data_IF_505813070178
#
_entry.id   IF_505813070178
#
_cell.length_a   1.000
_cell.length_b   1.000
_cell.length_c   1.000
_cell.angle_alpha   90.00
_cell.angle_beta   90.00
_cell.angle_gamma   90.00
#
_symmetry.space_group_name_H-M   'P 1'
#
loop_
_entity.id
_entity.type
_entity.pdbx_description
1 polymer ?
#
# COMPACT_ATOMS: atom_id res chain seq x y z
N UNK A 1 -17.36 -12.12 9.88
CA UNK A 1 -16.49 -12.88 11.51
C UNK A 1 -15.06 -13.01 9.97
N UNK A 2 -14.05 -12.55 10.81
CA UNK A 2 -12.72 -12.93 9.91
C UNK A 2 -12.59 -14.43 10.62
N UNK A 3 -12.24 -14.95 9.43
CA UNK A 3 -11.99 -16.50 9.89
C UNK A 3 -10.53 -16.18 10.57
N UNK A 4 -10.12 -17.22 11.77
CA UNK A 4 -9.20 -17.09 12.78
C UNK A 4 -7.72 -17.41 11.92
N UNK A 5 -8.06 -18.52 11.03
CA UNK A 5 -6.93 -18.91 9.74
C UNK A 5 -5.94 -18.11 9.28
N UNK A 6 -6.75 -16.75 8.99
CA UNK A 6 -5.98 -15.76 8.13
C UNK A 6 -5.65 -14.41 9.02
N UNK A 7 -5.89 -14.76 10.50
CA UNK A 7 -5.06 -13.87 11.43
C UNK A 7 -3.45 -13.93 11.15
N UNK A 8 -2.60 -12.60 11.57
CA UNK A 8 -1.41 -13.05 11.89
C UNK A 8 -0.79 -13.49 13.20
N UNK A 9 0.30 -14.36 12.80
CA UNK A 9 0.91 -14.71 14.36
C UNK A 9 1.63 -13.72 14.89
N UNK A 10 1.49 -13.98 16.20
CA UNK A 10 2.79 -12.30 17.05
C UNK A 10 3.92 -12.43 16.21
N UNK A 11 4.47 -13.05 15.55
CA UNK A 11 5.81 -12.99 15.42
C UNK A 11 5.34 -12.39 13.62
N UNK A 12 4.46 -12.39 12.99
CA UNK A 12 4.71 -11.86 11.94
C UNK A 12 3.73 -10.04 12.24
N UNK A 13 3.35 -9.88 13.17
CA UNK A 13 2.92 -8.98 14.13
C UNK A 13 4.29 -7.80 14.23
N UNK A 14 4.91 -8.75 14.96
CA UNK A 14 6.29 -8.70 15.60
C UNK A 14 7.21 -7.61 14.85
N UNK A 15 7.50 -8.65 13.50
CA UNK A 15 8.05 -7.83 12.48
C UNK A 15 7.63 -6.99 11.21
N UNK A 16 6.30 -6.98 11.30
CA UNK A 16 6.16 -5.80 10.97
C UNK A 16 5.37 -4.59 11.80
N UNK A 17 5.46 -4.61 13.10
CA UNK A 17 6.19 -3.84 14.14
C UNK A 17 7.37 -3.32 13.72
N UNK A 18 8.54 -3.60 13.69
CA UNK A 18 10.09 -3.54 13.60
C UNK A 18 10.09 -2.99 12.02
N UNK A 19 9.44 -3.56 10.63
CA UNK A 19 10.02 -3.66 10.09
C UNK A 19 9.51 -2.59 9.30
N UNK A 20 8.04 -1.73 10.04
CA UNK A 20 7.10 -0.90 9.69
C UNK A 20 6.39 -1.53 7.78
N UNK A 21 6.50 -2.47 7.38
CA UNK A 21 5.40 -3.30 6.53
C UNK A 21 6.00 -4.67 6.25
N UNK A 22 4.31 -4.86 5.13
CA UNK A 22 4.92 -6.41 5.07
C UNK A 22 4.02 -6.69 3.54
N UNK A 23 4.65 -7.49 3.08
CA UNK A 23 4.16 -8.12 1.89
C UNK A 23 2.98 -9.29 1.99
N UNK A 24 1.63 -8.98 1.09
CA UNK A 24 0.71 -10.00 1.29
C UNK A 24 0.02 -10.09 0.34
N UNK A 25 0.27 -11.37 -0.26
CA UNK A 25 0.22 -12.37 -1.52
C UNK A 25 -1.36 -12.94 -1.23
N UNK A 26 -2.47 -12.20 -1.67
CA UNK A 26 -4.03 -12.74 -1.95
C UNK A 26 -3.93 -14.28 -3.00
N UNK A 27 -3.25 -14.74 -3.52
CA UNK A 27 -2.82 -15.58 -4.47
C UNK A 27 -4.21 -15.33 -5.96
N UNK A 28 -4.47 -14.79 -6.11
CA UNK A 28 -5.72 -14.46 -6.71
C UNK A 28 -4.40 -14.47 -8.42
N UNK A 29 -5.23 -15.11 -9.41
CA UNK A 29 -4.66 -15.38 -10.57
C UNK A 29 -4.03 -14.17 -11.35
N UNK A 30 -3.14 -14.55 -12.29
CA UNK A 30 -2.66 -13.52 -13.04
C UNK A 30 -4.01 -12.53 -13.89
N UNK A 31 -4.53 -13.74 -14.52
CA UNK A 31 -5.82 -12.73 -15.58
C UNK A 31 -6.85 -12.06 -14.59
N UNK A 32 -6.84 -12.37 -13.26
CA UNK A 32 -7.54 -11.68 -12.39
C UNK A 32 -6.75 -9.80 -12.27
N UNK A 33 -5.65 -10.14 -12.18
CA UNK A 33 -4.77 -8.71 -12.58
C UNK A 33 -4.66 -8.33 -13.42
N UNK A 34 -4.68 -8.85 -14.53
CA UNK A 34 -4.48 -8.08 -16.03
C UNK A 34 -5.66 -7.48 -16.14
N UNK A 35 -7.01 -7.96 -16.08
CA UNK A 35 -8.62 -7.50 -16.27
C UNK A 35 -8.32 -6.35 -15.46
N UNK A 36 -7.93 -5.93 -14.24
CA UNK A 36 -8.03 -4.95 -13.08
C UNK A 36 -6.92 -4.21 -13.89
N UNK A 37 -6.08 -4.30 -14.25
CA UNK A 37 -4.58 -3.52 -15.09
C UNK A 37 -5.69 -2.71 -16.54
N UNK A 38 -5.80 -3.70 -17.09
CA UNK A 38 -6.81 -3.39 -18.63
C UNK A 38 -8.04 -2.27 -18.20
N UNK A 39 -9.06 -2.55 -17.05
CA UNK A 39 -9.41 -1.84 -16.72
C UNK A 39 -9.18 -0.12 -16.41
N UNK A 40 -8.18 -0.12 -15.59
CA UNK A 40 -7.24 1.11 -14.94
C UNK A 40 -7.12 1.83 -16.28
N UNK A 41 -6.13 1.40 -17.36
CA UNK A 41 -6.11 1.42 -18.74
C UNK A 41 -6.84 2.36 -19.13
N UNK A 42 -8.56 1.65 -19.07
CA UNK A 42 -9.30 1.72 -20.27
C UNK A 42 -9.86 3.49 -19.25
N UNK A 43 -10.33 3.39 -17.93
CA UNK A 43 -10.42 4.31 -17.18
C UNK A 43 -9.42 5.83 -17.70
N UNK A 44 -7.91 5.93 -17.41
CA UNK A 44 -7.25 6.69 -17.19
C UNK A 44 -7.23 7.51 -18.88
N UNK A 45 -7.67 6.50 -20.31
CA UNK A 45 -7.30 6.98 -21.16
C UNK A 45 -8.77 7.79 -21.10
N UNK A 46 -10.14 7.36 -21.08
CA UNK A 46 -11.26 8.00 -20.82
C UNK A 46 -11.45 9.31 -20.30
N UNK A 47 -11.66 8.85 -19.26
CA UNK A 47 -11.39 10.01 -17.67
C UNK A 47 -10.30 11.03 -17.37
N UNK A 48 -9.10 10.27 -17.42
CA UNK A 48 -7.98 10.81 -16.59
C UNK A 48 -7.88 10.32 -15.43
N UNK A 49 -7.12 11.12 -14.60
CA UNK A 49 -7.16 10.20 -13.19
C UNK A 49 -7.97 10.99 -12.29
N UNK A 50 -8.78 9.82 -11.68
CA UNK A 50 -10.29 10.09 -11.47
C UNK A 50 -9.94 10.12 -9.21
N UNK A 51 -8.71 10.03 -9.48
CA UNK A 51 -8.76 10.30 -8.10
C UNK A 51 -8.83 9.72 -6.79
N UNK A 52 -9.87 9.77 -6.06
CA UNK A 52 -10.61 9.15 -5.05
C UNK A 52 -11.35 8.37 -5.50
N UNK A 53 -11.83 8.58 -6.71
CA UNK A 53 -13.25 7.87 -7.20
C UNK A 53 -12.49 6.71 -8.25
N UNK A 54 -12.05 5.89 -7.99
CA UNK A 54 -11.15 4.85 -8.43
C UNK A 54 -11.81 3.79 -8.37
N UNK A 55 -13.22 3.50 -7.15
CA UNK A 55 -13.44 2.05 -6.93
C UNK A 55 -14.67 2.01 -7.45
N UNK A 56 -15.16 3.25 -7.85
CA UNK A 56 -17.00 2.99 -8.51
C UNK A 56 -16.61 2.84 -9.92
N UNK A 57 -15.10 2.83 -10.67
CA UNK A 57 -14.99 2.56 -11.90
C UNK A 57 -14.48 1.38 -11.92
N UNK A 58 -13.95 0.96 -10.85
CA UNK A 58 -12.92 -0.14 -11.08
C UNK A 58 -13.14 -1.33 -9.69
N UNK A 59 -14.48 -1.97 -10.05
CA UNK A 59 -14.97 -2.38 -8.89
C UNK A 59 -13.95 -3.85 -8.11
N UNK A 60 -13.78 -4.12 -8.98
CA UNK A 60 -12.93 -5.53 -8.95
C UNK A 60 -11.31 -5.18 -7.85
N UNK A 61 -10.94 -3.69 -7.70
CA UNK A 61 -9.83 -3.42 -6.42
C UNK A 61 -10.62 -4.13 -5.15
N UNK A 62 -11.66 -3.36 -5.28
CA UNK A 62 -12.47 -3.86 -3.95
C UNK A 62 -12.46 -5.53 -3.31
N UNK A 63 -12.24 -6.03 -4.56
CA UNK A 63 -12.48 -7.82 -3.99
C UNK A 63 -10.79 -8.20 -3.37
N UNK A 64 -10.07 -7.60 -4.26
CA UNK A 64 -8.35 -7.61 -3.02
C UNK A 64 -8.78 -7.43 -2.24
N UNK A 65 -8.85 -6.48 -1.39
CA UNK A 65 -9.02 -5.78 -0.27
C UNK A 65 -10.40 -6.55 0.56
N UNK A 66 -11.04 -7.07 -0.33
CA UNK A 66 -12.40 -7.97 0.75
C UNK A 66 -11.48 -9.38 0.54
N UNK A 67 -10.75 -9.91 0.10
CA UNK A 67 -9.87 -11.30 0.57
C UNK A 67 -9.85 -11.71 2.04
N UNK A 68 -9.88 -12.59 2.40
CA UNK A 68 -10.03 -13.57 3.26
C UNK A 68 -8.62 -13.04 4.28
N UNK A 69 -7.74 -13.37 3.58
CA UNK A 69 -6.30 -13.05 3.81
C UNK A 69 -5.38 -11.30 4.23
N UNK A 70 -6.42 -10.47 3.13
CA UNK A 70 -6.33 -9.45 3.51
C UNK A 70 -7.25 -8.72 4.41
N UNK A 71 -8.30 -9.36 5.06
CA UNK A 71 -9.11 -9.48 5.71
C UNK A 71 -8.03 -9.50 7.00
N UNK A 72 -8.00 -10.32 7.49
CA UNK A 72 -7.13 -10.99 8.08
C UNK A 72 -6.02 -10.25 8.97
N UNK A 73 -5.47 -9.59 8.18
CA UNK A 73 -4.07 -8.91 8.59
C UNK A 73 -4.85 -7.54 8.79
N UNK A 74 -5.75 -6.59 7.89
CA UNK A 74 -6.12 -5.75 8.28
C UNK A 74 -7.12 -6.48 9.67
N UNK A 75 -7.73 -6.70 10.36
CA UNK A 75 -8.26 -7.14 11.19
C UNK A 75 -6.94 -7.46 12.40
N UNK A 76 -5.94 -7.88 12.35
CA UNK A 76 -4.99 -8.55 13.28
C UNK A 76 -4.45 -7.24 13.78
N UNK A 77 -4.18 -6.15 12.48
CA UNK A 77 -3.39 -4.64 13.05
C UNK A 77 -4.23 -3.58 13.40
N UNK A 78 -5.50 -3.47 12.85
CA UNK A 78 -6.36 -2.32 13.34
C UNK A 78 -7.55 -2.74 13.91
N UNK A 79 -7.53 -4.32 14.19
CA UNK A 79 -8.96 -4.53 14.82
C UNK A 79 -10.23 -4.77 13.67
N UNK A 80 -11.17 -5.47 14.18
CA UNK A 80 -12.01 -5.82 13.50
C UNK A 80 -12.95 -4.74 13.07
N UNK A 81 -13.41 -3.70 13.63
CA UNK A 81 -14.03 -2.31 13.07
C UNK A 81 -13.36 -1.50 12.03
N UNK A 82 -12.24 -1.93 11.71
CA UNK A 82 -11.45 -0.88 10.75
C UNK A 82 -12.60 -0.58 9.69
N UNK A 83 -11.85 0.89 8.91
CA UNK A 83 -12.64 1.62 7.88
C UNK A 83 -11.84 1.65 6.68
N UNK A 84 -12.23 2.03 5.98
CA UNK A 84 -11.69 2.09 4.37
C UNK A 84 -11.81 3.82 4.18
N UNK A 85 -10.53 4.48 4.67
CA UNK A 85 -10.21 5.81 4.11
C UNK A 85 -10.74 6.13 2.89
N UNK A 86 -11.64 7.65 3.00
CA UNK A 86 -11.54 8.13 1.62
C UNK A 86 -10.85 8.28 0.34
N UNK A 87 -9.61 8.43 1.13
CA UNK A 87 -8.16 8.89 0.22
C UNK A 87 -7.49 7.46 -0.56
N UNK A 88 -8.53 6.94 -1.53
CA UNK A 88 -7.70 5.92 -2.30
C UNK A 88 -7.42 6.61 -3.63
N UNK A 89 -6.10 6.74 -4.04
CA UNK A 89 -5.75 6.85 -5.27
C UNK A 89 -4.65 5.66 -6.13
N UNK A 90 -5.37 6.21 -7.24
CA UNK A 90 -4.87 5.59 -8.36
C UNK A 90 -3.45 6.30 -9.05
N UNK A 91 -2.22 5.93 -8.75
CA UNK A 91 -0.98 5.94 -9.59
C UNK A 91 -0.07 5.73 -10.65
N UNK A 92 -0.39 6.72 -11.87
CA UNK A 92 0.18 6.60 -13.10
C UNK A 92 1.45 7.41 -12.90
N UNK A 93 2.57 6.61 -13.28
CA UNK A 93 3.98 6.98 -12.83
C UNK A 93 4.51 6.69 -14.69
N UNK A 94 4.06 7.93 -15.91
CA UNK A 94 4.62 7.26 -16.94
C UNK A 94 6.05 7.60 -17.15
N UNK A 95 6.76 7.01 -18.03
CA UNK A 95 8.36 6.99 -17.79
C UNK A 95 8.89 8.24 -18.08
N UNK A 96 9.99 8.25 -16.86
CA UNK A 96 10.53 10.31 -16.75
C UNK A 96 9.84 10.51 -16.02
N UNK A 97 9.03 9.79 -14.99
CA UNK A 97 8.43 10.89 -14.28
C UNK A 97 9.20 10.89 -13.08
N UNK A 98 9.26 12.53 -12.14
CA UNK A 98 9.99 12.57 -11.23
C UNK A 98 9.19 11.46 -9.94
N UNK A 99 9.97 10.81 -9.18
CA UNK A 99 9.70 10.02 -8.10
C UNK A 99 8.97 11.33 -6.95
N UNK A 100 7.93 10.48 -6.15
CA UNK A 100 7.67 11.92 -5.12
C UNK A 100 8.62 11.78 -3.70
N UNK A 101 9.00 12.72 -3.50
CA UNK A 101 9.55 12.70 -2.15
C UNK A 101 9.58 12.17 -0.81
N UNK A 102 10.58 11.70 0.05
CA UNK A 102 10.55 10.78 0.48
C UNK A 102 9.15 11.46 1.93
N UNK A 103 8.36 10.65 2.66
CA UNK A 103 7.07 11.37 3.04
C UNK A 103 6.26 9.88 4.12
N UNK A 104 5.73 10.42 5.51
CA UNK A 104 4.84 9.40 6.14
C UNK A 104 3.46 10.58 5.64
N UNK A 105 2.56 8.93 4.88
CA UNK A 105 1.28 9.44 4.78
C UNK A 105 0.44 9.65 6.44
N UNK A 106 0.43 11.16 6.82
CA UNK A 106 -0.13 11.31 8.18
C UNK A 106 -1.12 12.54 7.69
N UNK A 107 -2.21 12.21 7.44
CA UNK A 107 -3.10 12.95 7.24
C UNK A 107 -3.90 13.97 8.17
N UNK A 108 -4.06 13.30 9.48
CA UNK A 108 -4.82 13.77 10.36
C UNK A 108 -3.85 14.66 11.46
N UNK A 109 -2.84 15.03 11.38
CA UNK A 109 -1.95 15.60 12.61
C UNK A 109 -0.96 16.19 11.59
N UNK A 110 -0.61 17.53 12.05
CA UNK A 110 0.27 18.71 11.91
C UNK A 110 1.43 17.77 12.01
N UNK A 111 1.23 17.05 13.26
CA UNK A 111 3.10 16.39 14.15
C UNK A 111 2.90 14.95 14.01
N UNK A 112 4.03 14.69 14.51
CA UNK A 112 3.90 13.14 14.90
C UNK A 112 3.32 12.35 16.31
N UNK A 113 2.68 12.35 16.40
CA UNK A 113 2.07 11.68 17.83
C UNK A 113 2.47 9.84 17.84
N UNK A 114 3.06 10.16 18.74
CA UNK A 114 3.34 8.24 19.08
C UNK A 114 1.97 8.12 19.59
N UNK A 115 1.32 6.96 18.99
CA UNK A 115 0.13 6.25 19.00
C UNK A 115 0.35 4.98 19.73
N UNK A 116 0.02 4.38 20.57
CA UNK A 116 0.34 3.25 21.36
C UNK A 116 -0.47 2.14 20.39
N UNK A 117 -1.19 2.01 19.58
CA UNK A 117 -2.03 1.27 18.67
C UNK A 117 -1.55 2.00 17.16
N UNK A 118 -1.82 0.95 16.32
CA UNK A 118 -1.48 1.19 14.56
C UNK A 118 -3.02 2.59 14.44
N UNK A 119 -3.41 3.08 14.12
CA UNK A 119 -4.50 4.03 13.48
C UNK A 119 -4.85 3.58 12.39
N UNK A 120 -3.36 3.92 11.23
CA UNK A 120 -3.56 3.86 9.97
C UNK A 120 -2.69 3.14 9.09
N UNK A 121 -2.84 2.55 8.28
CA UNK A 121 -2.15 1.36 7.62
C UNK A 121 -2.34 1.93 5.93
N UNK A 122 -1.59 2.17 5.07
CA UNK A 122 -1.51 2.22 4.08
C UNK A 122 -1.63 0.99 2.77
N UNK A 123 -2.48 0.75 2.37
CA UNK A 123 -2.01 -0.82 1.43
C UNK A 123 -2.18 -0.13 0.51
N UNK A 124 -1.17 -0.98 -0.54
CA UNK A 124 -0.57 -0.22 -1.87
C UNK A 124 -1.18 -2.50 -2.51
N UNK A 125 -1.59 -1.62 -4.25
CA UNK A 125 -1.66 -2.96 -4.98
C UNK A 125 -1.24 -2.56 -6.41
N UNK A 126 -0.61 -3.54 -6.64
CA UNK A 126 0.28 -3.57 -8.01
C UNK A 126 -0.71 -4.61 -8.81
N UNK A 127 -1.67 -4.02 -9.67
CA UNK A 127 -1.85 -4.89 -10.79
C UNK A 127 -0.97 -5.38 -11.93
N UNK A 128 0.25 -4.94 -11.49
CA UNK A 128 1.14 -5.54 -13.12
C UNK A 128 2.61 -5.91 -12.21
N UNK A 129 3.29 -6.60 -12.74
CA UNK A 129 4.49 -7.20 -12.48
C UNK A 129 5.17 -5.45 -12.11
N UNK A 130 6.03 -5.29 -11.26
CA UNK A 130 6.63 -4.03 -11.11
C UNK A 130 8.40 -4.80 -11.02
N UNK A 131 9.04 -3.84 -12.03
CA UNK A 131 10.51 -4.40 -12.08
C UNK A 131 11.34 -3.33 -11.26
N UNK A 132 12.63 -3.51 -11.04
CA UNK A 132 13.41 -2.04 -10.24
C UNK A 132 13.32 -0.77 -11.22
N UNK A 133 12.94 -0.82 -13.13
CA UNK A 133 13.86 -0.40 -14.07
C UNK A 133 12.15 0.49 -14.55
N UNK A 134 11.19 0.11 -13.43
CA UNK A 134 9.87 0.74 -13.55
C UNK A 134 9.31 1.85 -12.46
N UNK A 135 10.47 2.17 -11.76
CA UNK A 135 10.71 3.35 -10.19
C UNK A 135 9.57 2.33 -9.56
N UNK A 136 9.75 1.22 -8.84
CA UNK A 136 8.66 0.91 -7.47
C UNK A 136 8.80 2.06 -6.36
N UNK A 137 7.77 1.77 -5.86
CA UNK A 137 7.60 2.73 -4.39
C UNK A 137 8.72 2.13 -3.41
N UNK A 138 9.57 2.86 -3.59
CA UNK A 138 10.70 2.48 -1.96
C UNK A 138 9.90 2.75 -0.79
N UNK A 139 10.97 1.57 0.08
CA UNK A 139 10.41 1.83 1.39
C UNK A 139 11.80 1.95 2.45
N UNK A 140 11.46 2.94 3.21
CA UNK A 140 12.99 2.89 4.28
C UNK A 140 12.63 1.87 5.82
N UNK A 141 13.08 0.96 5.59
CA UNK A 141 12.27 0.03 6.66
C UNK A 141 12.78 0.11 7.91
N UNK A 142 12.13 0.15 9.16
CA UNK A 142 12.11 0.63 10.88
C UNK A 142 12.26 1.89 10.82
N UNK A 143 11.69 2.78 10.24
CA UNK A 143 11.29 4.34 10.26
C UNK A 143 10.49 4.86 10.58
N UNK A 144 9.60 4.04 10.86
CA UNK A 144 8.11 3.83 10.77
C UNK A 144 7.67 5.02 12.04
N UNK A 145 8.57 4.70 12.90
CA UNK A 145 8.62 5.29 14.35
C UNK A 145 9.79 6.20 14.87
N UNK A 146 10.11 7.08 13.68
CA UNK A 146 10.81 8.24 13.83
C UNK A 146 10.15 9.19 13.90
N UNK A 147 10.59 10.40 14.78
CA UNK A 147 9.32 10.97 15.28
C UNK A 147 9.69 12.37 14.08
N UNK A 148 10.04 12.78 13.23
CA UNK A 148 10.32 13.41 12.36
C UNK A 148 11.19 12.84 11.00
N UNK A 149 9.67 12.98 10.25
CA UNK A 149 10.36 12.63 8.66
C UNK A 149 10.29 14.25 7.80
N UNK A 150 10.50 15.33 8.65
CA UNK A 150 10.52 16.34 7.73
C UNK A 150 11.84 16.53 7.36
N UNK A 151 12.33 16.35 5.82
CA UNK A 151 13.39 16.52 5.39
C UNK A 151 14.43 15.32 5.34
N UNK A 152 14.30 14.12 5.44
CA UNK A 152 15.57 13.05 5.08
C UNK A 152 16.46 13.04 4.34
N UNK A 153 17.79 13.21 4.53
CA UNK A 153 18.55 13.33 3.63
C UNK A 153 18.52 12.37 2.42
N UNK A 154 18.34 13.02 1.16
CA UNK A 154 17.92 12.41 -0.21
C UNK A 154 18.68 11.33 -0.36
N UNK A 155 20.01 11.43 0.11
CA UNK A 155 21.16 10.38 -0.34
C UNK A 155 20.89 9.33 0.62
N UNK A 156 20.81 9.13 2.17
CA UNK A 156 20.82 8.20 2.95
C UNK A 156 19.28 7.42 2.35
N UNK A 157 18.45 7.93 2.13
CA UNK A 157 16.96 7.87 2.05
C UNK A 157 17.25 7.01 0.50
N UNK A 158 17.69 7.04 -0.31
CA UNK A 158 18.08 6.28 -1.51
C UNK A 158 19.42 5.12 -1.41
N UNK A 159 20.16 5.23 -0.41
CA UNK A 159 20.98 4.06 -0.52
C UNK A 159 20.79 2.77 0.61
N UNK A 160 19.52 3.09 1.71
CA UNK A 160 18.83 2.01 2.37
C UNK A 160 17.73 1.92 1.92
N UNK A 161 16.78 2.25 0.85
CA UNK A 161 15.98 2.90 0.02
C UNK A 161 15.45 0.77 -0.06
N UNK A 162 14.66 -0.16 0.15
CA UNK A 162 14.07 -1.11 -0.33
C UNK A 162 13.06 -0.83 -1.63
N UNK A 163 13.52 -1.51 -2.35
CA UNK A 163 12.46 -0.85 -3.90
C UNK A 163 11.35 -2.21 -3.83
N UNK A 164 9.95 -2.25 -3.63
CA UNK A 164 8.86 -2.81 -4.10
C UNK A 164 8.36 -3.68 -5.10
N UNK A 165 9.57 -4.43 -5.80
CA UNK A 165 9.38 -5.31 -6.63
C UNK A 165 8.67 -6.91 -6.67
N UNK A 166 7.74 -7.24 -7.64
CA UNK A 166 7.41 -8.45 -7.42
C UNK A 166 6.45 -8.43 -8.65
N UNK A 167 6.26 -9.38 -8.45
CA UNK A 167 4.88 -10.02 -9.35
C UNK A 167 3.21 -9.49 -8.91
N UNK A 168 2.76 -9.34 -10.38
CA UNK A 168 1.54 -8.63 -9.71
C UNK A 168 0.64 -9.22 -8.74
N UNK A 169 0.30 -8.65 -7.50
CA UNK A 169 -0.72 -9.00 -6.20
C UNK A 169 -1.04 -8.40 -5.33
#
# INVERSE_FOLDING_TARGET
>A
MTDAQHLLTDEAIQHFITDGYMLVHTGFSEPVHQRIYDTIEDVFEKEGNVGNNILPRVPEIARIFAHAKMRGVLTSLLGPDYLLNPHRHCHLNPPGSKGQTWHKDCYVFDHNMRQPRFHWLLALYYPQDVSEDMGPTGILPGVQNWETISDPDPQHCREEALPLTGAAG
#
